data_IF_272195717832
#
_entry.id   IF_272195717832
#
_cell.length_a   1.000
_cell.length_b   1.000
_cell.length_c   1.000
_cell.angle_alpha   90.00
_cell.angle_beta   90.00
_cell.angle_gamma   90.00
#
_symmetry.space_group_name_H-M   'P 1'
#
loop_
_entity.id
_entity.type
_entity.pdbx_description
1 polymer ?
#
# COMPACT_ATOMS: atom_id res chain seq x y z
N UNK A 1 21.59 -30.57 15.06
CA UNK A 1 21.77 -28.71 14.79
C UNK A 1 22.97 -28.33 15.57
N UNK A 2 23.78 -27.51 15.29
CA UNK A 2 24.62 -26.21 15.68
C UNK A 2 23.75 -25.54 17.01
N UNK A 3 24.33 -25.30 18.25
CA UNK A 3 23.56 -24.31 19.34
C UNK A 3 23.55 -23.11 18.29
N UNK A 4 24.26 -22.60 17.51
CA UNK A 4 23.17 -21.07 16.80
C UNK A 4 22.32 -21.65 16.23
N UNK A 5 22.45 -22.38 15.53
CA UNK A 5 20.97 -23.04 14.66
C UNK A 5 19.75 -23.05 15.49
N UNK A 6 19.72 -23.62 16.45
CA UNK A 6 18.86 -24.00 17.90
C UNK A 6 18.22 -22.64 17.67
N UNK A 7 19.26 -21.68 18.74
CA UNK A 7 19.03 -20.24 18.95
C UNK A 7 17.95 -19.46 17.95
N UNK A 8 18.81 -19.94 16.58
CA UNK A 8 18.13 -19.05 15.28
C UNK A 8 16.69 -19.77 14.75
N UNK A 9 16.16 -21.17 15.00
CA UNK A 9 15.10 -21.50 15.12
C UNK A 9 14.20 -21.26 15.73
N UNK A 10 14.52 -20.79 17.38
CA UNK A 10 13.62 -20.40 18.13
C UNK A 10 13.63 -19.32 18.06
N UNK A 11 14.22 -18.01 17.38
CA UNK A 11 14.08 -17.01 17.08
C UNK A 11 13.22 -16.73 15.76
N UNK A 12 13.34 -17.44 14.58
CA UNK A 12 12.06 -17.71 13.93
C UNK A 12 10.90 -18.36 14.29
N UNK A 13 10.74 -18.97 15.12
CA UNK A 13 9.17 -19.50 15.63
C UNK A 13 8.69 -18.52 16.20
N UNK A 14 9.48 -17.60 17.28
CA UNK A 14 8.62 -16.82 18.01
C UNK A 14 8.01 -15.17 16.78
N UNK A 15 9.23 -14.35 15.98
CA UNK A 15 8.92 -13.89 14.93
C UNK A 15 7.65 -14.63 14.12
N UNK A 16 7.71 -15.33 13.89
CA UNK A 16 6.58 -16.31 12.93
C UNK A 16 5.19 -16.34 13.49
N UNK A 17 5.31 -16.54 15.30
CA UNK A 17 4.39 -16.35 16.23
C UNK A 17 3.25 -15.16 15.89
N UNK A 18 4.80 -13.97 16.01
CA UNK A 18 3.61 -12.61 16.06
C UNK A 18 3.38 -12.51 14.46
N UNK A 19 4.15 -12.74 13.29
CA UNK A 19 3.42 -12.27 11.74
C UNK A 19 1.75 -12.99 12.19
N UNK A 20 1.70 -13.97 12.61
CA UNK A 20 0.53 -14.92 12.57
C UNK A 20 -0.50 -14.08 13.33
N UNK A 21 -0.16 -13.57 14.32
CA UNK A 21 -1.00 -12.64 15.15
C UNK A 21 -1.19 -11.54 14.43
N UNK A 22 -0.55 -10.78 13.56
CA UNK A 22 -0.63 -9.68 13.09
C UNK A 22 -1.49 -9.79 12.13
N UNK A 23 -1.31 -10.74 10.73
CA UNK A 23 -2.14 -11.22 9.76
C UNK A 23 -3.60 -11.77 10.34
N UNK A 24 -4.12 -12.29 11.67
CA UNK A 24 -4.97 -12.08 12.01
C UNK A 24 -5.75 -10.54 12.33
N UNK A 25 -4.76 -9.67 12.85
CA UNK A 25 -5.51 -8.00 12.72
C UNK A 25 -5.42 -7.72 10.82
N UNK A 26 -4.75 -8.06 10.19
CA UNK A 26 -4.73 -7.42 8.93
C UNK A 26 -6.69 -8.22 8.35
N UNK A 27 -6.83 -8.84 8.72
CA UNK A 27 -8.22 -9.59 7.93
C UNK A 27 -9.20 -9.02 8.81
N UNK A 28 -8.75 -8.36 10.11
CA UNK A 28 -10.27 -7.61 10.92
C UNK A 28 -10.25 -5.93 10.37
N UNK A 29 -9.07 -5.34 9.91
CA UNK A 29 -8.87 -4.35 9.46
C UNK A 29 -9.09 -4.54 7.49
N UNK A 30 -9.54 -5.56 7.18
CA UNK A 30 -9.94 -5.69 5.77
C UNK A 30 -11.58 -5.61 5.67
N UNK A 31 -11.96 -6.52 7.19
CA UNK A 31 -13.28 -6.71 7.00
C UNK A 31 -14.45 -5.27 7.42
N UNK A 32 -13.58 -4.38 8.12
CA UNK A 32 -13.73 -2.94 8.45
C UNK A 32 -13.83 -2.21 7.56
N UNK A 33 -13.06 -2.42 5.81
CA UNK A 33 -13.09 -1.44 5.29
C UNK A 33 -14.31 -2.32 3.64
N UNK A 34 -14.66 -3.31 4.07
CA UNK A 34 -15.76 -4.38 3.04
C UNK A 34 -16.76 -4.51 3.39
N UNK A 35 -16.90 -5.44 4.58
CA UNK A 35 -18.21 -6.11 4.71
C UNK A 35 -19.02 -5.90 6.43
N UNK A 36 -17.94 -5.17 7.49
CA UNK A 36 -18.27 -4.70 8.48
C UNK A 36 -19.44 -4.12 8.58
N UNK A 37 -20.27 -4.31 9.88
CA UNK A 37 -21.64 -3.42 9.73
C UNK A 37 -21.41 -2.04 10.03
N UNK A 38 -22.06 -1.13 9.66
CA UNK A 38 -21.93 0.60 10.26
C UNK A 38 -22.06 0.66 11.71
N UNK A 39 -22.46 0.08 12.89
CA UNK A 39 -22.62 -0.21 14.17
C UNK A 39 -21.46 -0.65 14.50
N UNK A 40 -20.49 -1.46 13.91
CA UNK A 40 -19.35 -2.22 14.27
C UNK A 40 -17.95 -1.67 15.01
N UNK A 41 -17.98 -0.23 14.45
CA UNK A 41 -16.77 0.16 14.53
C UNK A 41 -16.16 0.28 15.83
N UNK A 42 -16.75 0.88 17.12
CA UNK A 42 -16.33 1.20 18.25
C UNK A 42 -15.45 -0.70 18.98
N UNK A 43 -16.54 -1.81 18.79
CA UNK A 43 -15.94 -2.85 19.20
C UNK A 43 -14.45 -3.41 18.31
N UNK A 44 -14.75 -2.87 16.84
CA UNK A 44 -13.81 -3.67 15.86
C UNK A 44 -12.41 -2.43 16.34
N UNK A 45 -12.50 -1.40 16.93
CA UNK A 45 -11.17 -0.24 17.48
C UNK A 45 -10.61 -1.32 18.86
N UNK A 46 -11.69 -1.74 19.50
CA UNK A 46 -10.90 -2.76 21.04
C UNK A 46 -10.40 -4.28 20.49
N UNK A 47 -10.75 -4.26 19.41
CA UNK A 47 -10.09 -6.06 19.12
C UNK A 47 -8.58 -5.60 18.07
N UNK A 48 -8.87 -4.58 17.11
CA UNK A 48 -7.73 -4.25 16.72
C UNK A 48 -6.16 -3.67 17.61
N UNK A 49 -7.45 -2.92 18.68
CA UNK A 49 -6.62 -1.92 19.83
C UNK A 49 -5.75 -3.45 20.55
N UNK A 50 -6.61 -3.90 21.07
CA UNK A 50 -5.94 -5.59 21.75
C UNK A 50 -4.82 -6.47 21.24
N UNK A 51 -5.43 -6.36 19.84
CA UNK A 51 -4.34 -7.82 19.08
C UNK A 51 -3.22 -6.61 18.83
N UNK A 52 -3.30 -5.50 18.85
CA UNK A 52 -1.96 -4.76 18.71
C UNK A 52 -0.89 -4.88 19.65
N UNK A 53 -1.81 -4.26 21.17
CA UNK A 53 -0.75 -4.81 21.82
C UNK A 53 -0.16 -5.96 22.44
N UNK A 54 -0.87 -7.19 22.03
CA UNK A 54 -0.16 -8.20 22.42
C UNK A 54 1.00 -8.58 21.17
N UNK A 55 0.62 -8.30 19.93
CA UNK A 55 1.37 -8.27 19.06
C UNK A 55 3.11 -7.11 19.76
N UNK A 56 2.94 -6.23 20.02
CA UNK A 56 4.22 -5.06 20.50
C UNK A 56 4.64 -6.03 21.61
N UNK A 57 3.69 -6.72 22.43
CA UNK A 57 4.14 -7.23 23.95
C UNK A 57 5.15 -8.55 23.07
N UNK A 58 4.95 -9.54 22.12
CA UNK A 58 5.60 -10.20 21.53
C UNK A 58 6.82 -9.68 20.62
N UNK A 59 6.66 -8.74 19.94
CA UNK A 59 7.64 -7.97 18.92
C UNK A 59 8.75 -7.17 20.06
N UNK A 60 8.49 -7.05 21.13
CA UNK A 60 9.27 -6.20 22.36
C UNK A 60 9.68 -6.94 23.65
N UNK A 61 9.50 -8.79 23.46
CA UNK A 61 9.85 -9.53 23.94
C UNK A 61 11.31 -9.64 24.47
N UNK A 62 11.68 -9.75 25.59
CA UNK A 62 13.15 -9.78 26.27
C UNK A 62 14.06 -11.08 25.31
N UNK A 63 13.20 -11.63 25.53
CA UNK A 63 14.18 -13.40 24.87
C UNK A 63 14.42 -12.85 23.59
N UNK A 64 13.72 -12.39 22.91
CA UNK A 64 13.77 -12.19 21.19
C UNK A 64 15.46 -11.16 21.55
N UNK A 65 15.58 -10.25 22.26
CA UNK A 65 16.95 -9.61 22.55
C UNK A 65 17.81 -10.64 22.94
N UNK A 66 17.74 -11.44 23.94
CA UNK A 66 18.38 -12.32 24.15
C UNK A 66 19.04 -13.37 23.43
N UNK A 67 18.68 -13.97 22.40
CA UNK A 67 18.64 -15.30 21.34
C UNK A 67 19.44 -13.80 20.20
N UNK A 68 18.85 -12.55 20.29
CA UNK A 68 19.29 -12.30 18.50
C UNK A 68 21.21 -11.81 19.30
N UNK A 69 21.19 -11.01 20.68
CA UNK A 69 22.75 -11.04 21.01
C UNK A 69 23.29 -12.55 21.03
N UNK A 70 23.27 -13.57 21.45
CA UNK A 70 23.55 -15.04 21.07
C UNK A 70 24.24 -15.17 20.09
N UNK A 71 23.30 -14.46 18.98
CA UNK A 71 23.61 -15.00 17.15
C UNK A 71 24.34 -13.57 16.62
N UNK A 72 24.57 -12.46 17.08
CA UNK A 72 25.54 -11.32 16.76
C UNK A 72 26.74 -12.19 16.67
N UNK A 73 27.25 -12.73 16.95
CA UNK A 73 28.74 -12.89 16.79
C UNK A 73 29.00 -14.92 16.30
N UNK A 74 27.78 -15.43 15.84
CA UNK A 74 28.03 -17.07 15.27
C UNK A 74 28.13 -16.80 14.07
N UNK A 75 28.53 -17.98 13.47
CA UNK A 75 28.86 -18.64 11.59
C UNK A 75 27.42 -18.13 10.66
N UNK A 76 26.47 -18.02 11.78
CA UNK A 76 25.41 -17.66 10.54
C UNK A 76 25.36 -16.32 9.53
N UNK A 77 26.39 -15.27 10.52
CA UNK A 77 26.46 -14.01 10.10
C UNK A 77 27.75 -14.19 8.93
N UNK A 78 28.25 -15.12 8.78
CA UNK A 78 29.53 -15.44 8.00
C UNK A 78 29.13 -15.02 6.16
N UNK A 79 27.78 -14.77 6.06
CA UNK A 79 27.34 -14.58 4.58
C UNK A 79 26.40 -13.62 4.81
N UNK A 80 26.69 -12.96 4.71
CA UNK A 80 25.70 -11.51 4.88
C UNK A 80 24.45 -11.40 4.11
N UNK A 81 24.56 -11.74 2.94
CA UNK A 81 23.50 -11.86 1.85
C UNK A 81 22.69 -13.69 1.89
N UNK A 82 23.06 -14.23 3.64
CA UNK A 82 22.64 -15.57 3.77
C UNK A 82 21.52 -15.20 4.11
N UNK A 83 19.89 -15.88 3.53
CA UNK A 83 18.44 -15.96 5.08
C UNK A 83 18.55 -15.55 5.97
N UNK A 84 19.65 -16.59 6.87
CA UNK A 84 20.13 -15.62 8.21
C UNK A 84 20.43 -14.61 8.82
N UNK A 85 21.90 -14.41 8.00
CA UNK A 85 22.24 -13.12 8.25
C UNK A 85 21.04 -12.03 7.89
N UNK A 86 20.37 -11.90 6.84
CA UNK A 86 19.45 -11.04 6.78
C UNK A 86 17.74 -10.70 8.01
N UNK A 87 17.86 -12.17 8.28
CA UNK A 87 16.67 -12.39 9.14
C UNK A 87 16.93 -11.78 10.41
N UNK A 88 18.30 -12.33 10.85
CA UNK A 88 18.78 -11.42 12.41
C UNK A 88 19.14 -9.90 12.27
N UNK A 89 19.68 -9.48 11.21
CA UNK A 89 19.90 -7.81 10.99
C UNK A 89 18.15 -7.52 10.82
N UNK A 90 17.92 -7.65 10.16
CA UNK A 90 16.34 -6.85 10.11
C UNK A 90 15.34 -6.97 11.64
N UNK A 91 15.24 -8.65 11.71
CA UNK A 91 14.65 -8.84 12.96
C UNK A 91 15.16 -7.83 14.18
N UNK A 92 16.43 -7.68 14.47
CA UNK A 92 16.91 -6.93 15.25
C UNK A 92 16.99 -5.18 15.01
N UNK A 93 16.82 -4.84 13.82
CA UNK A 93 16.61 -3.42 13.42
C UNK A 93 15.29 -3.22 13.81
N UNK A 94 14.22 -4.02 13.53
CA UNK A 94 12.71 -3.64 14.12
C UNK A 94 12.59 -4.29 15.76
N UNK A 95 13.36 -4.60 15.92
CA UNK A 95 13.14 -4.95 17.75
C UNK A 95 13.52 -3.85 18.39
N UNK A 96 14.80 -3.27 18.09
CA UNK A 96 15.35 -2.31 18.53
C UNK A 96 14.47 -0.82 18.71
N UNK A 97 13.70 -0.95 16.97
CA UNK A 97 12.64 0.48 17.08
C UNK A 97 11.65 0.15 17.76
N UNK A 98 11.13 -1.21 17.77
CA UNK A 98 9.84 -1.45 18.65
C UNK A 98 10.14 -1.03 20.52
N UNK A 99 11.33 -1.24 21.16
CA UNK A 99 11.10 -1.35 22.35
C UNK A 99 11.47 -0.13 22.75
N UNK A 100 11.45 0.95 21.76
CA UNK A 100 11.51 2.37 22.06
C UNK A 100 10.11 2.59 22.48
N UNK A 101 9.13 2.14 21.93
CA UNK A 101 7.74 2.74 21.85
C UNK A 101 7.32 2.37 23.36
N UNK A 102 6.24 3.13 23.99
CA UNK A 102 5.86 2.46 25.11
C UNK A 102 4.61 1.61 24.33
N UNK A 103 4.32 0.34 25.22
CA UNK A 103 2.97 0.18 25.05
C UNK A 103 1.26 0.96 24.62
N UNK A 104 1.68 1.80 25.77
CA UNK A 104 -0.06 2.72 25.72
C UNK A 104 0.37 3.20 24.13
N UNK A 105 1.14 3.84 24.01
CA UNK A 105 1.40 4.36 22.56
C UNK A 105 0.70 3.92 21.27
N UNK A 106 1.83 2.70 21.58
CA UNK A 106 1.04 1.39 20.28
C UNK A 106 -0.56 1.55 20.20
N UNK A 107 -1.25 1.06 21.24
CA UNK A 107 -2.49 0.40 21.73
C UNK A 107 -3.25 1.82 21.44
N UNK A 108 -2.74 3.10 21.72
CA UNK A 108 -3.48 4.34 21.58
C UNK A 108 -3.50 4.60 19.91
N UNK A 109 -2.47 4.99 19.39
CA UNK A 109 -2.33 4.93 17.99
C UNK A 109 -3.12 4.10 17.52
N UNK A 110 -3.35 3.13 17.78
CA UNK A 110 -4.28 1.93 16.66
C UNK A 110 -5.49 1.97 16.94
N UNK A 111 -6.25 2.16 18.16
CA UNK A 111 -7.50 2.63 18.72
C UNK A 111 -7.45 3.89 18.32
N UNK A 112 -7.17 4.83 17.86
CA UNK A 112 -7.42 6.62 17.71
C UNK A 112 -7.73 6.10 15.94
N UNK A 113 -6.78 5.70 15.65
CA UNK A 113 -6.47 5.90 14.15
C UNK A 113 -7.75 5.00 13.15
N UNK A 114 -8.01 3.71 14.41
CA UNK A 114 -9.38 3.00 14.04
C UNK A 114 -10.45 3.90 14.28
N UNK A 115 -11.25 4.44 15.43
CA UNK A 115 -12.21 5.28 15.01
C UNK A 115 -12.29 6.32 14.26
N UNK A 116 -10.98 7.26 14.16
CA UNK A 116 -11.27 8.32 13.31
C UNK A 116 -11.70 7.90 11.75
N UNK A 117 -11.12 6.84 11.08
CA UNK A 117 -11.41 6.69 9.83
C UNK A 117 -12.74 6.47 9.71
N UNK A 118 -13.81 6.00 10.66
CA UNK A 118 -15.36 6.55 10.26
C UNK A 118 -15.66 7.88 10.20
N UNK A 119 -15.04 8.21 11.26
CA UNK A 119 -15.63 9.85 11.79
C UNK A 119 -15.05 10.42 10.31
N UNK A 120 -14.25 9.91 9.80
CA UNK A 120 -13.08 11.10 8.66
C UNK A 120 -14.10 10.38 7.41
N UNK A 121 -15.09 9.25 6.90
CA UNK A 121 -15.55 9.57 5.96
C UNK A 121 -17.19 9.90 6.44
N UNK A 122 -17.57 9.73 7.52
CA UNK A 122 -18.87 10.41 7.22
C UNK A 122 -18.72 11.80 7.52
N UNK A 123 -17.76 12.72 8.16
CA UNK A 123 -17.10 14.03 7.81
C UNK A 123 -17.01 14.28 5.86
N UNK A 124 -15.84 13.66 4.88
CA UNK A 124 -15.84 13.75 4.09
C UNK A 124 -17.30 13.58 3.54
N UNK A 125 -17.83 12.86 3.69
CA UNK A 125 -19.58 12.54 3.01
C UNK A 125 -20.59 13.99 3.23
N UNK A 126 -19.79 14.68 4.17
CA UNK A 126 -20.87 15.98 4.73
C UNK A 126 -19.87 17.27 4.92
N UNK A 127 -18.95 17.25 4.09
CA UNK A 127 -17.46 18.19 3.43
C UNK A 127 -17.69 18.78 4.59
N UNK A 128 -17.02 18.75 5.83
CA UNK A 128 -17.17 18.66 7.41
C UNK A 128 -15.89 18.37 8.27
N UNK A 129 -15.03 19.49 7.50
CA UNK A 129 -13.73 19.39 7.68
C UNK A 129 -13.45 19.48 9.62
N UNK A 130 -14.54 20.46 9.94
CA UNK A 130 -14.42 20.57 11.42
C UNK A 130 -14.52 19.62 12.31
N UNK A 131 -15.90 18.76 12.12
CA UNK A 131 -15.88 17.59 12.87
C UNK A 131 -14.68 16.51 12.83
N UNK A 132 -13.84 16.59 11.77
CA UNK A 132 -12.36 15.63 11.76
C UNK A 132 -11.32 16.58 12.51
N UNK A 133 -11.19 17.38 12.55
CA UNK A 133 -9.88 18.20 12.78
C UNK A 133 -9.56 17.88 14.49
N UNK A 134 -10.18 17.62 15.39
CA UNK A 134 -9.69 17.04 16.54
C UNK A 134 -9.24 15.87 16.44
N UNK A 135 -9.76 14.95 15.31
CA UNK A 135 -9.13 13.46 15.09
C UNK A 135 -7.82 13.29 14.66
N UNK A 136 -7.87 14.53 13.62
CA UNK A 136 -6.80 14.63 12.89
C UNK A 136 -5.33 15.32 13.62
N UNK A 137 -5.56 15.98 14.67
CA UNK A 137 -5.02 16.68 15.79
C UNK A 137 -4.15 15.91 16.61
N UNK A 138 -5.01 14.80 16.92
CA UNK A 138 -4.42 13.79 18.14
C UNK A 138 -4.02 12.40 17.43
N UNK A 139 -4.17 12.24 16.22
CA UNK A 139 -3.22 11.63 15.11
C UNK A 139 -2.20 12.16 15.33
N UNK A 140 -1.72 13.40 14.60
CA UNK A 140 -0.46 14.00 14.30
C UNK A 140 0.09 13.94 16.19
N UNK A 141 -0.29 14.69 17.02
CA UNK A 141 0.52 14.64 18.40
C UNK A 141 0.91 13.39 18.69
N UNK A 142 0.15 12.26 18.79
CA UNK A 142 0.52 10.95 18.92
C UNK A 142 1.83 9.79 17.75
N UNK A 143 1.76 11.15 16.58
CA UNK A 143 2.88 10.48 15.67
C UNK A 143 3.94 11.44 15.87
N UNK A 144 3.63 12.45 16.63
CA UNK A 144 5.11 13.30 17.31
C UNK A 144 5.89 12.58 18.17
N UNK A 145 5.06 12.18 19.04
CA UNK A 145 5.10 10.94 20.26
C UNK A 145 6.14 9.85 20.13
N UNK A 146 5.46 9.45 18.98
CA UNK A 146 6.14 8.55 18.15
C UNK A 146 7.86 8.54 17.98
N UNK A 147 7.56 9.38 16.92
CA UNK A 147 8.54 9.87 16.21
C UNK A 147 10.09 10.46 17.28
N UNK A 148 9.35 10.84 18.57
CA UNK A 148 10.27 11.39 19.98
C UNK A 148 11.18 9.80 20.04
N UNK A 149 10.09 9.24 20.57
CA UNK A 149 10.14 8.00 21.10
C UNK A 149 11.16 6.84 20.44
N UNK A 150 11.08 6.50 19.12
CA UNK A 150 11.94 6.26 18.15
C UNK A 150 13.37 7.19 17.79
N UNK A 151 13.59 7.81 18.08
CA UNK A 151 14.59 9.10 17.82
C UNK A 151 15.25 8.98 16.02
N UNK A 152 15.61 10.21 16.11
CA UNK A 152 16.52 10.52 14.36
C UNK A 152 17.76 10.34 14.44
N UNK A 153 18.28 10.16 13.60
CA UNK A 153 19.88 11.32 13.65
C UNK A 153 20.27 12.74 13.90
N UNK A 154 21.49 12.84 14.43
CA UNK A 154 21.81 14.51 14.97
C UNK A 154 21.59 15.06 13.79
N UNK A 155 21.66 14.81 12.26
CA UNK A 155 21.40 15.72 11.34
C UNK A 155 20.53 15.38 10.99
N UNK A 156 19.27 14.73 11.02
CA UNK A 156 17.64 14.10 10.46
C UNK A 156 17.07 15.29 11.75
N UNK A 157 15.35 14.69 10.82
CA UNK A 157 14.67 15.21 11.50
C UNK A 157 13.24 14.20 11.87
N UNK A 158 12.42 14.90 12.94
CA UNK A 158 11.44 14.23 13.87
C UNK A 158 10.95 13.28 12.77
N UNK A 159 10.33 13.49 11.50
CA UNK A 159 10.02 13.21 10.14
C UNK A 159 10.39 11.75 9.53
N UNK A 160 11.93 11.67 9.98
CA UNK A 160 12.84 10.57 9.68
C UNK A 160 12.32 9.69 9.99
N UNK A 161 12.22 9.46 11.59
CA UNK A 161 11.94 8.37 12.43
C UNK A 161 10.65 7.91 11.67
N UNK A 162 9.74 8.56 10.94
CA UNK A 162 8.10 7.81 10.74
C UNK A 162 8.41 7.26 9.27
N UNK A 163 9.32 8.17 8.63
CA UNK A 163 9.70 7.61 7.41
C UNK A 163 10.21 6.65 6.98
N UNK A 164 11.06 5.82 7.95
CA UNK A 164 12.50 4.68 8.02
C UNK A 164 11.37 3.59 8.40
N UNK A 165 10.04 3.85 8.71
CA UNK A 165 9.11 2.55 9.03
C UNK A 165 8.66 2.61 7.30
N UNK A 166 8.59 3.13 6.66
CA UNK A 166 7.86 3.33 5.20
C UNK A 166 8.57 2.58 4.28
N UNK A 167 10.29 3.02 4.47
CA UNK A 167 11.03 3.24 3.32
C UNK A 167 12.61 3.62 4.06
N UNK A 168 12.89 2.19 4.57
CA UNK A 168 14.21 1.70 5.64
C UNK A 168 15.16 2.15 5.02
N UNK A 169 15.78 2.82 5.48
CA UNK A 169 17.33 4.14 5.77
C UNK A 169 16.48 5.36 4.41
N UNK A 170 15.82 5.41 3.95
CA UNK A 170 15.61 6.63 3.25
C UNK A 170 15.16 8.09 4.38
N UNK A 171 15.96 8.84 3.83
CA UNK A 171 15.39 10.49 4.77
C UNK A 171 14.41 11.57 4.01
N UNK A 172 14.26 12.57 4.50
CA UNK A 172 13.56 13.53 3.98
C UNK A 172 14.02 14.34 2.73
N UNK A 173 15.77 14.43 3.18
CA UNK A 173 16.08 15.74 2.26
C UNK A 173 16.48 14.87 0.95
N UNK A 174 17.18 13.80 0.97
CA UNK A 174 16.96 12.45 -0.33
C UNK A 174 16.10 12.38 -0.97
N UNK A 175 14.60 12.65 -0.30
CA UNK A 175 13.47 12.71 -0.59
C UNK A 175 12.97 14.03 -1.57
N UNK A 176 13.16 15.25 -0.91
CA UNK A 176 13.16 16.31 -1.12
C UNK A 176 14.32 16.86 -2.70
N UNK A 177 15.34 16.04 -2.67
CA UNK A 177 16.36 16.18 -3.91
C UNK A 177 15.28 15.34 -5.13
N UNK A 178 15.19 13.94 -4.75
CA UNK A 178 14.16 13.55 -5.83
C UNK A 178 12.94 14.41 -6.37
N UNK A 179 12.40 14.75 -5.57
CA UNK A 179 11.00 15.89 -5.56
C UNK A 179 11.73 16.81 -6.52
N UNK A 180 12.49 17.41 -6.20
CA UNK A 180 13.32 18.26 -6.92
C UNK A 180 13.45 18.52 -8.08
N UNK A 181 14.71 17.69 -8.60
CA UNK A 181 14.44 17.27 -10.06
C UNK A 181 12.93 16.98 -10.42
N UNK A 182 12.85 15.73 -9.94
CA UNK A 182 11.46 15.51 -10.71
C UNK A 182 10.12 16.59 -11.22
N UNK A 183 10.03 18.10 -10.29
CA UNK A 183 9.26 18.78 -10.49
C UNK A 183 10.09 19.53 -11.82
N UNK A 184 11.39 20.17 -12.02
CA UNK A 184 11.76 20.39 -12.81
C UNK A 184 11.32 19.80 -14.11
N UNK A 185 10.93 18.65 -14.22
CA UNK A 185 11.49 18.22 -15.73
C UNK A 185 9.37 18.33 -15.62
N UNK A 186 8.46 16.98 -14.58
CA UNK A 186 7.36 17.09 -14.84
C UNK A 186 6.71 18.72 -14.76
N UNK A 187 6.77 19.79 -14.53
CA UNK A 187 6.46 21.08 -14.76
C UNK A 187 5.94 21.52 -16.33
N UNK A 188 7.39 21.38 -17.09
CA UNK A 188 7.70 21.88 -18.24
C UNK A 188 7.01 21.00 -19.37
N UNK A 189 6.91 19.59 -18.93
CA UNK A 189 6.11 18.26 -19.54
C UNK A 189 4.78 18.97 -19.73
N UNK A 190 4.09 19.24 -18.06
CA UNK A 190 2.60 20.09 -18.30
C UNK A 190 2.29 20.93 -19.18
N UNK A 191 2.66 21.55 -18.94
CA UNK A 191 2.84 23.09 -19.49
C UNK A 191 3.00 22.59 -21.30
N UNK A 192 3.64 22.10 -21.62
CA UNK A 192 3.53 21.48 -23.22
C UNK A 192 3.02 20.72 -23.86
N UNK A 193 2.18 19.75 -22.71
CA UNK A 193 0.82 18.75 -22.73
C UNK A 193 -0.28 19.76 -23.09
N UNK A 194 -0.52 20.47 -22.20
CA UNK A 194 -1.54 22.27 -21.92
C UNK A 194 -1.25 23.26 -23.42
N UNK A 195 -0.47 23.43 -24.14
CA UNK A 195 -0.57 24.25 -25.15
C UNK A 195 -0.37 22.70 -26.59
N UNK A 196 -0.11 21.93 -26.21
CA UNK A 196 0.03 20.79 -27.43
C UNK A 196 -1.33 20.90 -28.34
N UNK A 197 -1.39 21.50 -29.69
CA UNK A 197 -2.61 21.10 -30.42
C UNK A 197 -3.71 19.84 -30.61
N UNK A 198 -3.13 18.83 -30.21
CA UNK A 198 -3.75 17.72 -29.86
C UNK A 198 -4.36 17.58 -28.36
N UNK A 199 -5.02 16.83 -28.69
CA UNK A 199 -6.24 17.20 -27.14
C UNK A 199 -6.83 15.72 -27.40
N UNK A 200 -6.87 14.87 -26.36
CA UNK A 200 -7.60 13.30 -26.26
C UNK A 200 -9.18 13.73 -26.33
N UNK A 201 -10.19 12.95 -26.70
CA UNK A 201 -10.97 13.29 -26.51
C UNK A 201 -11.69 12.09 -25.00
N UNK A 202 -11.54 12.96 -23.74
CA UNK A 202 -11.98 12.48 -23.03
C UNK A 202 -13.22 12.41 -21.99
N UNK A 203 -14.24 12.61 -23.09
CA UNK A 203 -15.63 12.50 -23.35
C UNK A 203 -15.79 10.94 -23.05
N UNK A 204 -15.34 10.08 -24.13
CA UNK A 204 -15.73 8.61 -24.30
C UNK A 204 -15.57 8.06 -23.11
N UNK A 205 -14.75 8.18 -21.76
CA UNK A 205 -14.30 7.54 -21.05
C UNK A 205 -15.62 8.18 -19.57
N UNK A 206 -16.59 8.88 -20.17
CA UNK A 206 -17.62 9.23 -19.59
C UNK A 206 -18.69 8.52 -19.72
N UNK A 207 -18.47 7.95 -20.58
CA UNK A 207 -19.97 7.45 -21.51
C UNK A 207 -20.22 5.95 -20.27
N UNK A 208 -21.25 5.98 -20.57
CA UNK A 208 -21.83 4.70 -19.73
C UNK A 208 -21.30 3.33 -19.72
N UNK A 209 -20.86 2.58 -18.94
CA UNK A 209 -19.76 1.47 -19.10
C UNK A 209 -20.82 0.55 -17.14
N UNK A 210 -21.92 -0.16 -17.91
CA UNK A 210 -22.28 -0.96 -16.79
C UNK A 210 -21.61 -1.82 -15.62
N UNK A 211 -21.85 -1.90 -14.61
CA UNK A 211 -20.71 -2.00 -13.37
C UNK A 211 -20.41 -3.44 -13.37
N UNK A 212 -21.30 -4.57 -14.07
CA UNK A 212 -21.31 -5.93 -14.05
C UNK A 212 -20.23 -6.30 -15.02
N UNK A 213 -20.47 -5.55 -16.41
CA UNK A 213 -19.55 -5.32 -17.36
C UNK A 213 -17.90 -5.27 -16.84
N UNK A 214 -17.91 -3.74 -15.84
CA UNK A 214 -16.31 -3.46 -15.76
C UNK A 214 -16.17 -4.35 -14.73
N UNK A 215 -17.00 -5.17 -13.87
CA UNK A 215 -16.24 -6.30 -12.99
C UNK A 215 -15.87 -7.38 -14.05
N UNK A 216 -16.68 -8.14 -14.78
CA UNK A 216 -16.12 -8.78 -15.88
C UNK A 216 -14.37 -8.93 -16.04
N UNK A 217 -14.78 -7.52 -16.76
CA UNK A 217 -13.29 -7.25 -17.56
C UNK A 217 -12.58 -6.67 -16.44
N UNK A 218 -12.63 -6.39 -15.95
CA UNK A 218 -11.75 -6.24 -14.33
C UNK A 218 -11.05 -7.51 -14.08
N UNK A 219 -12.02 -8.07 -13.43
CA UNK A 219 -11.72 -9.56 -13.51
C UNK A 219 -10.58 -10.33 -14.32
N UNK A 220 -11.14 -10.68 -15.85
CA UNK A 220 -10.99 -11.26 -16.67
C UNK A 220 -9.04 -10.77 -17.12
N UNK A 221 -9.06 -9.16 -17.37
CA UNK A 221 -7.75 -8.69 -16.88
C UNK A 221 -6.71 -8.67 -15.85
N UNK A 222 -7.41 -8.78 -14.58
CA UNK A 222 -6.25 -9.75 -13.06
C UNK A 222 -5.92 -10.44 -13.92
N UNK A 223 -6.44 -11.90 -13.71
CA UNK A 223 -6.64 -13.36 -14.31
C UNK A 223 -5.37 -13.33 -15.35
N UNK A 224 -5.62 -12.41 -16.39
CA UNK A 224 -4.78 -12.66 -17.48
C UNK A 224 -3.44 -12.17 -17.15
N UNK A 225 -3.07 -10.62 -16.65
CA UNK A 225 -1.80 -10.41 -15.93
C UNK A 225 -1.42 -11.33 -15.33
N UNK A 226 -1.83 -12.47 -14.66
CA UNK A 226 -0.86 -13.77 -13.47
C UNK A 226 -1.64 -13.25 -12.51
N UNK A 227 -2.66 -12.43 -11.64
CA UNK A 227 -3.04 -12.64 -10.49
C UNK A 227 -4.17 -13.68 -10.01
N UNK A 228 -3.13 -14.64 -9.04
CA UNK A 228 -4.22 -16.42 -8.96
C UNK A 228 -4.97 -15.54 -7.79
N UNK A 229 -6.55 -15.66 -8.64
CA UNK A 229 -7.89 -15.77 -7.60
C UNK A 229 -8.02 -17.40 -6.98
N UNK A 230 -7.21 -18.30 -7.12
CA UNK A 230 -7.20 -19.56 -5.98
C UNK A 230 -6.89 -18.77 -4.93
N UNK A 231 -5.46 -17.96 -4.82
CA UNK A 231 -5.02 -17.62 -3.58
C UNK A 231 -5.66 -15.99 -3.36
N UNK A 232 -6.68 -16.10 -3.99
CA UNK A 232 -6.86 -14.46 -3.84
C UNK A 232 -8.18 -13.88 -4.08
N UNK A 233 -8.88 -12.53 -4.01
CA UNK A 233 -10.50 -12.06 -4.46
C UNK A 233 -10.42 -10.68 -4.66
N UNK A 234 -11.20 -10.32 -5.29
CA UNK A 234 -11.22 -8.56 -5.83
C UNK A 234 -13.02 -8.41 -5.02
N UNK A 235 -13.06 -7.11 -4.45
CA UNK A 235 -13.89 -6.74 -3.40
C UNK A 235 -14.65 -5.35 -3.41
N UNK A 236 -15.79 -4.43 -3.63
CA UNK A 236 -15.86 -3.53 -3.28
C UNK A 236 -15.40 -2.96 -1.96
N UNK A 237 -14.81 -1.37 -2.22
CA UNK A 237 -15.06 -0.92 -0.87
C UNK A 237 -14.85 1.12 -1.71
N UNK A 238 -14.98 1.94 -0.64
CA UNK A 238 -14.75 3.15 -0.70
C UNK A 238 -13.08 3.54 -1.55
N UNK A 239 -12.25 2.85 -1.24
CA UNK A 239 -11.12 3.47 -1.08
C UNK A 239 -9.98 2.02 -1.55
N UNK A 240 -9.91 2.26 -3.30
CA UNK A 240 -8.93 0.45 -3.02
C UNK A 240 -8.14 0.30 -2.45
N UNK A 241 -7.36 -1.11 -2.24
CA UNK A 241 -6.31 -1.22 -1.59
C UNK A 241 -6.13 -2.92 -2.02
N UNK A 242 -4.66 -2.99 -1.65
CA UNK A 242 -4.51 -4.78 -1.63
C UNK A 242 -4.04 -4.96 -0.25
N UNK A 243 -4.17 -6.59 0.50
CA UNK A 243 -3.70 -6.87 1.72
C UNK A 243 -3.15 -8.24 1.63
N UNK A 244 -1.96 -8.55 2.25
CA UNK A 244 -1.53 -9.81 2.19
C UNK A 244 -2.01 -10.34 3.40
N UNK A 245 -2.49 -11.75 3.53
CA UNK A 245 -2.63 -12.26 4.91
C UNK A 245 -1.57 -13.25 5.33
N UNK A 246 -0.86 -13.85 4.11
CA UNK A 246 -0.12 -15.09 4.61
C UNK A 246 -0.36 -15.44 2.81
N UNK A 247 0.34 -16.46 3.01
CA UNK A 247 0.43 -17.49 1.84
C UNK A 247 -0.89 -18.14 1.41
N UNK A 248 -1.40 -17.93 0.22
CA UNK A 248 -2.28 -18.38 -0.17
C UNK A 248 -3.76 -17.28 0.09
N UNK A 249 -3.21 -16.47 0.67
CA UNK A 249 -5.02 -15.14 0.44
C UNK A 249 -4.41 -13.62 0.75
N UNK A 250 -4.35 -13.51 -0.65
CA UNK A 250 -3.91 -11.85 -0.93
C UNK A 250 -4.97 -11.32 -1.69
N UNK A 251 -5.75 -10.14 -0.40
CA UNK A 251 -7.00 -9.99 -1.14
C UNK A 251 -6.83 -8.42 -1.94
N UNK A 252 -7.83 -7.98 -3.05
CA UNK A 252 -7.69 -6.44 -3.46
C UNK A 252 -9.14 -6.29 -3.51
N UNK A 253 -8.95 -4.53 -3.69
CA UNK A 253 -10.46 -4.20 -3.63
C UNK A 253 -10.49 -3.17 -4.68
N UNK A 254 -11.65 -2.49 -5.23
CA UNK A 254 -11.87 -1.88 -5.75
C UNK A 254 -12.94 -0.60 -6.21
N UNK A 255 -13.46 0.13 -6.71
CA UNK A 255 -14.32 0.92 -6.40
C UNK A 255 -14.86 1.30 -8.21
N UNK A 256 -16.24 0.76 -8.58
CA UNK A 256 -17.39 1.22 -9.60
C UNK A 256 -17.99 3.25 -9.62
N UNK A 257 -17.38 3.09 -10.74
CA UNK A 257 -18.23 4.37 -11.42
C UNK A 257 -18.51 3.85 -13.15
N UNK A 258 -20.16 3.94 -13.55
CA UNK A 258 -20.82 3.43 -14.35
C UNK A 258 -20.67 4.72 -15.50
N UNK A 259 -19.64 5.61 -15.02
CA UNK A 259 -19.97 7.04 -15.88
C UNK A 259 -18.01 7.48 -15.71
N UNK A 260 -17.54 6.15 -15.21
CA UNK A 260 -15.73 6.50 -15.47
C UNK A 260 -15.13 4.98 -15.47
N UNK A 261 -15.48 4.47 -15.94
CA UNK A 261 -14.70 2.78 -16.21
C UNK A 261 -13.42 2.77 -16.12
N UNK A 262 -12.20 3.58 -16.28
CA UNK A 262 -10.68 3.76 -15.91
C UNK A 262 -10.79 3.81 -14.47
N UNK A 263 -11.44 3.98 -13.95
CA UNK A 263 -11.35 4.39 -12.36
C UNK A 263 -11.34 2.79 -11.77
N UNK A 264 -11.28 1.91 -11.94
CA UNK A 264 -12.30 0.64 -11.51
C UNK A 264 -11.24 -0.25 -12.32
N UNK A 265 -11.19 -0.19 -13.71
CA UNK A 265 -10.21 -1.20 -14.61
C UNK A 265 -8.43 -0.79 -13.84
N UNK A 266 -8.32 0.30 -13.99
CA UNK A 266 -6.65 0.94 -13.45
C UNK A 266 -6.61 0.69 -12.34
N UNK A 267 -7.46 1.00 -11.29
CA UNK A 267 -7.52 0.85 -9.54
C UNK A 267 -7.18 -0.96 -9.61
N UNK A 268 -8.09 -1.72 -10.49
CA UNK A 268 -7.71 -3.45 -10.28
C UNK A 268 -6.22 -3.32 -11.01
N UNK A 269 -5.94 -3.05 -11.65
CA UNK A 269 -4.50 -3.44 -11.83
C UNK A 269 -3.36 -3.09 -11.17
N UNK A 270 -3.64 -1.54 -10.71
CA UNK A 270 -2.92 -1.08 -9.90
C UNK A 270 -2.98 -1.78 -8.30
N UNK A 271 -3.93 -2.42 -7.72
CA UNK A 271 -4.27 -3.39 -6.69
C UNK A 271 -3.34 -4.73 -7.01
N UNK A 272 -3.92 -5.31 -8.27
CA UNK A 272 -3.11 -6.28 -8.94
C UNK A 272 -1.65 -6.62 -9.03
N UNK A 273 -0.73 -5.42 -9.17
CA UNK A 273 0.40 -5.31 -9.25
C UNK A 273 0.88 -5.48 -7.83
N UNK A 274 0.36 -4.84 -6.71
CA UNK A 274 0.21 -5.12 -5.13
C UNK A 274 0.13 -6.82 -5.22
N UNK A 275 -0.74 -7.02 -5.28
CA UNK A 275 -1.48 -8.34 -5.30
C UNK A 275 -0.52 -9.91 -5.68
N UNK A 276 0.03 -9.75 -6.93
CA UNK A 276 0.99 -9.90 -7.51
C UNK A 276 2.45 -10.44 -6.88
N UNK A 277 2.92 -8.91 -6.79
CA UNK A 277 3.93 -9.13 -5.85
C UNK A 277 3.87 -9.92 -3.95
N UNK A 278 2.96 -9.75 -3.13
CA UNK A 278 2.43 -10.63 -2.56
C UNK A 278 2.52 -12.47 -2.67
N UNK A 279 2.12 -12.28 -4.31
CA UNK A 279 1.65 -13.64 -4.44
C UNK A 279 3.38 -14.19 -4.69
N UNK A 280 4.00 -13.78 -5.03
CA UNK A 280 5.39 -14.17 -5.16
C UNK A 280 6.54 -14.44 -4.51
N UNK A 281 6.08 -13.49 -2.88
CA UNK A 281 6.79 -13.99 -2.50
C UNK A 281 6.94 -15.57 -1.58
N UNK A 282 8.09 -15.34 -0.90
CA UNK A 282 8.34 -17.23 -0.64
C UNK A 282 7.58 -17.59 0.54
N UNK A 283 6.63 -18.29 0.20
CA UNK A 283 5.65 -19.19 1.15
C UNK A 283 6.36 -19.56 2.03
N UNK A 284 8.13 -20.30 1.83
CA UNK A 284 8.60 -21.22 3.18
C UNK A 284 8.92 -19.68 4.33
N UNK A 285 9.27 -18.61 3.67
CA UNK A 285 9.92 -18.06 4.38
C UNK A 285 8.55 -16.70 5.22
N UNK A 286 7.62 -17.28 5.03
CA UNK A 286 6.25 -16.62 5.65
C UNK A 286 7.14 -15.81 7.46
N UNK A 287 6.65 -14.98 7.68
CA UNK A 287 6.84 -13.68 8.91
C UNK A 287 7.82 -13.64 9.23
N UNK A 288 9.16 -13.68 8.22
CA UNK A 288 10.66 -13.74 8.10
C UNK A 288 10.71 -12.43 7.07
N UNK A 289 11.97 -11.65 7.58
CA UNK A 289 12.03 -10.76 6.86
C UNK A 289 12.25 -10.69 5.51
N UNK A 290 13.05 -11.99 5.10
CA UNK A 290 13.47 -12.41 3.98
C UNK A 290 11.97 -12.76 2.67
N UNK A 291 11.05 -13.64 3.71
CA UNK A 291 9.73 -13.80 3.56
C UNK A 291 8.72 -12.91 2.98
N UNK A 292 9.39 -11.02 3.45
CA UNK A 292 8.52 -10.26 3.25
C UNK A 292 8.70 -8.89 2.22
N UNK A 293 7.53 -8.50 2.14
CA UNK A 293 8.20 -7.01 1.22
C UNK A 293 9.09 -6.06 1.33
N UNK A 294 10.22 -5.38 0.74
CA UNK A 294 11.17 -4.66 1.36
C UNK A 294 10.66 -3.57 2.10
N UNK A 295 9.80 -2.45 1.06
CA UNK A 295 9.68 -0.99 1.49
C UNK A 295 8.50 -0.84 0.92
N UNK A 296 7.82 0.35 0.93
CA UNK A 296 6.41 0.75 0.45
C UNK A 296 6.61 1.22 -0.60
N UNK A 297 7.66 2.02 -1.34
CA UNK A 297 8.52 2.25 -2.82
C UNK A 297 8.72 1.06 -3.88
N UNK A 298 9.03 0.01 -3.16
CA UNK A 298 9.33 -1.17 -4.23
C UNK A 298 7.68 -1.84 -4.18
N UNK A 299 6.89 -1.86 -3.47
CA UNK A 299 5.75 -2.41 -3.56
C UNK A 299 4.83 -1.40 -4.23
N UNK A 300 4.84 -0.33 -4.43
CA UNK A 300 3.91 1.01 -5.11
C UNK A 300 4.76 0.67 -6.70
N UNK A 301 6.33 0.37 -7.10
CA UNK A 301 7.13 -0.23 -7.97
C UNK A 301 6.16 -0.83 -8.71
N UNK A 302 5.69 -2.01 -8.41
CA UNK A 302 4.83 -3.17 -8.91
C UNK A 302 3.39 -2.64 -9.19
N UNK A 303 2.84 -2.18 -8.18
CA UNK A 303 1.42 -1.14 -8.40
C UNK A 303 1.48 -0.58 -9.51
N UNK A 304 2.18 0.40 -9.99
CA UNK A 304 2.45 1.19 -11.11
C UNK A 304 3.10 0.85 -12.65
N UNK A 305 3.87 -0.18 -12.28
CA UNK A 305 4.30 -1.00 -13.22
C UNK A 305 3.04 -1.78 -14.11
N UNK A 306 2.43 -2.35 -13.47
CA UNK A 306 0.71 -3.23 -14.31
C UNK A 306 0.06 -2.23 -14.17
N UNK A 307 -0.16 -1.12 -13.21
CA UNK A 307 -1.04 -0.49 -13.66
C UNK A 307 -1.04 0.71 -15.03
N UNK A 308 -0.01 1.22 -15.34
CA UNK A 308 0.63 1.88 -16.30
C UNK A 308 1.34 1.47 -17.36
N UNK A 309 2.78 1.12 -16.91
CA UNK A 309 3.90 0.73 -17.50
C UNK A 309 3.54 -0.41 -18.53
N UNK A 310 2.43 -1.35 -18.07
CA UNK A 310 1.83 -2.11 -18.76
C UNK A 310 0.45 -1.77 -19.35
N UNK A 311 -0.48 -1.19 -18.11
CA UNK A 311 -1.88 -1.35 -18.02
C UNK A 311 -2.44 -0.21 -19.04
N UNK A 312 -1.39 0.70 -19.16
CA UNK A 312 -1.90 2.23 -20.07
C UNK A 312 -0.72 1.99 -21.38
N UNK A 313 -0.30 1.05 -21.61
CA UNK A 313 0.35 1.06 -22.77
C UNK A 313 -0.54 0.59 -24.08
N UNK A 314 0.50 0.94 -25.37
CA UNK A 314 -0.53 0.93 -26.75
C UNK A 314 -0.69 -0.66 -26.63
N UNK A 315 0.60 -1.35 -26.37
CA UNK A 315 0.57 -2.83 -26.89
C UNK A 315 -0.76 -3.48 -26.28
N UNK A 316 -0.79 -3.29 -24.58
CA UNK A 316 -1.78 -3.79 -23.34
C UNK A 316 -3.10 -3.48 -24.51
N UNK A 317 -3.43 -2.22 -24.69
CA UNK A 317 -4.80 -1.74 -25.30
C UNK A 317 -4.83 -2.72 -26.85
N UNK A 318 -3.80 -2.70 -27.59
CA UNK A 318 -4.18 -3.62 -28.61
C UNK A 318 -4.63 -4.99 -28.80
N UNK A 319 -3.89 -5.53 -27.69
CA UNK A 319 -5.11 -6.62 -27.18
C UNK A 319 -6.36 -6.90 -26.49
N UNK A 320 -6.18 -5.95 -25.29
CA UNK A 320 -7.52 -5.47 -24.52
C UNK A 320 -8.69 -4.93 -25.19
N UNK A 321 -8.33 -3.86 -26.27
CA UNK A 321 -9.34 -3.11 -26.53
C UNK A 321 -10.62 -3.42 -27.61
N UNK A 322 -10.27 -4.66 -28.03
CA UNK A 322 -11.36 -5.45 -28.99
C UNK A 322 -12.09 -6.35 -27.86
N UNK A 323 -11.74 -6.88 -26.27
CA UNK A 323 -12.46 -6.84 -25.74
C UNK A 323 -13.61 -5.94 -24.45
N UNK A 324 -13.15 -4.65 -24.17
CA UNK A 324 -13.53 -3.77 -23.83
C UNK A 324 -14.40 -3.24 -24.68
N UNK A 325 -13.99 -3.43 -26.23
CA UNK A 325 -14.64 -2.77 -27.17
C UNK A 325 -16.76 -3.69 -27.00
N UNK A 326 -15.99 -4.96 -26.60
CA UNK A 326 -17.18 -6.16 -26.93
C UNK A 326 -18.16 -5.66 -25.60
N UNK A 327 -17.43 -6.02 -24.44
CA UNK A 327 -18.12 -5.66 -23.33
C UNK A 327 -18.77 -4.31 -23.16
N UNK A 328 -18.34 -2.78 -24.06
CA UNK A 328 -18.62 -1.62 -24.12
C UNK A 328 -19.92 -1.18 -25.28
N UNK A 329 -20.03 -1.79 -26.41
CA UNK A 329 -20.77 -1.61 -27.40
C UNK A 329 -21.66 -0.34 -27.49
N UNK A 330 -22.24 -0.06 -26.44
CA UNK A 330 -22.73 1.83 -26.66
C UNK A 330 -21.40 2.68 -26.24
N UNK A 331 -20.83 2.20 -26.00
CA UNK A 331 -19.83 3.25 -25.49
C UNK A 331 -18.60 3.48 -26.40
N UNK A 332 -17.92 2.13 -26.66
CA UNK A 332 -16.90 1.99 -27.73
C UNK A 332 -17.44 1.58 -29.81
N UNK A 333 -18.09 1.47 -29.69
CA UNK A 333 -18.85 1.07 -31.06
C UNK A 333 -17.69 2.12 -31.89
N UNK A 334 -17.85 3.21 -32.08
CA UNK A 334 -17.46 4.68 -32.80
C UNK A 334 -16.26 5.21 -32.80
N UNK A 335 -15.62 4.13 -31.66
CA UNK A 335 -13.95 5.20 -31.00
C UNK A 335 -13.28 3.89 -31.51
N UNK A 336 -11.71 4.47 -31.88
CA UNK A 336 -11.12 4.33 -32.32
C UNK A 336 -9.99 3.10 -31.44
N UNK A 337 -9.28 2.13 -31.31
CA UNK A 337 -8.63 1.75 -30.66
C UNK A 337 -7.23 2.62 -30.24
N UNK A 338 -7.02 3.79 -31.47
CA UNK A 338 -5.70 4.86 -30.86
C UNK A 338 -6.25 6.19 -30.28
N UNK A 339 -7.73 6.33 -30.41
CA UNK A 339 -8.48 7.32 -29.79
C UNK A 339 -9.00 7.16 -28.19
N UNK A 340 -8.75 5.53 -27.89
CA UNK A 340 -9.32 4.89 -26.46
C UNK A 340 -8.26 5.46 -26.37
N UNK A 341 -7.07 4.57 -26.47
CA UNK A 341 -5.51 4.58 -26.01
C UNK A 341 -5.20 6.41 -25.35
N UNK A 342 -5.33 7.09 -26.43
CA UNK A 342 -4.88 8.27 -25.86
C UNK A 342 -6.23 9.11 -25.01
N UNK A 343 -6.79 9.02 -24.90
CA UNK A 343 -8.16 8.99 -23.88
C UNK A 343 -7.88 8.81 -22.33
N UNK A 344 -7.01 7.35 -22.34
CA UNK A 344 -6.72 7.10 -20.74
C UNK A 344 -5.36 7.01 -20.53
N UNK A 345 -4.85 7.77 -21.23
CA UNK A 345 -3.29 8.92 -21.03
C UNK A 345 -3.66 10.09 -21.28
N UNK A 346 -4.83 10.87 -21.13
CA UNK A 346 -5.00 12.36 -21.04
C UNK A 346 -5.11 12.56 -19.85
N UNK A 347 -3.58 13.74 -19.62
CA UNK A 347 -3.51 14.62 -19.07
C UNK A 347 -4.06 15.80 -18.50
N UNK A 348 -4.02 16.31 -17.48
CA UNK A 348 -4.93 17.31 -16.60
C UNK A 348 -4.39 17.36 -15.34
N UNK A 349 -4.47 18.90 -14.72
CA UNK A 349 -4.63 19.26 -13.17
C UNK A 349 -5.83 18.38 -12.70
N UNK A 350 -5.85 17.64 -11.46
CA UNK A 350 -7.15 17.52 -10.57
C UNK A 350 -6.87 17.84 -9.30
N UNK A 351 -7.71 17.42 -8.82
CA UNK A 351 -8.08 17.85 -7.52
C UNK A 351 -7.75 16.61 -6.46
N UNK A 352 -8.56 15.15 -7.12
CA UNK A 352 -7.88 13.59 -6.41
C UNK A 352 -7.04 12.62 -6.78
N UNK A 353 -6.08 12.83 -5.87
CA UNK A 353 -4.39 11.93 -6.16
C UNK A 353 -5.06 10.93 -7.15
N UNK A 354 -5.90 10.10 -6.14
CA UNK A 354 -5.98 8.46 -6.50
C UNK A 354 -6.35 8.80 -8.30
N UNK A 355 -7.12 9.71 -9.09
CA UNK A 355 -7.58 9.93 -10.00
C UNK A 355 -6.58 10.63 -10.98
N UNK A 356 -5.52 11.07 -10.46
CA UNK A 356 -4.60 12.05 -11.52
C UNK A 356 -3.96 10.99 -12.35
N UNK A 357 -3.27 11.47 -13.62
CA UNK A 357 -2.64 11.15 -14.08
C UNK A 357 -1.70 10.71 -14.29
N UNK A 358 -0.40 10.19 -14.82
CA UNK A 358 1.03 10.08 -14.80
C UNK A 358 1.74 10.80 -14.30
N UNK A 359 2.06 12.33 -15.00
CA UNK A 359 2.22 13.21 -15.07
C UNK A 359 2.26 14.09 -13.92
N UNK A 360 0.62 14.72 -13.40
CA UNK A 360 0.55 15.18 -12.29
C UNK A 360 0.25 14.27 -11.34
N UNK A 361 0.18 12.63 -10.85
CA UNK A 361 0.63 12.02 -9.62
C UNK A 361 1.27 12.74 -8.68
N UNK A 362 3.02 13.07 -9.02
CA UNK A 362 3.46 13.12 -8.16
C UNK A 362 3.61 14.66 -7.74
N UNK A 363 2.98 15.45 -8.05
CA UNK A 363 2.62 16.58 -8.40
C UNK A 363 1.82 16.95 -6.66
N UNK A 364 0.78 15.99 -6.41
CA UNK A 364 0.09 15.68 -5.46
C UNK A 364 0.80 14.86 -4.07
N UNK A 365 1.66 14.50 -4.47
CA UNK A 365 2.67 13.74 -3.51
C UNK A 365 3.49 15.06 -2.59
N UNK A 366 4.01 15.50 -3.48
CA UNK A 366 5.06 16.38 -3.39
C UNK A 366 3.82 17.54 -2.25
N UNK A 367 2.68 17.47 -2.47
CA UNK A 367 1.93 18.61 -1.84
C UNK A 367 1.33 18.01 0.01
N UNK A 368 1.73 16.76 0.03
CA UNK A 368 1.61 15.93 1.03
C UNK A 368 2.81 16.05 1.87
N UNK A 369 4.33 15.82 1.15
CA UNK A 369 5.34 16.16 2.14
C UNK A 369 5.83 16.96 2.17
N UNK A 370 5.81 18.05 1.68
CA UNK A 370 5.75 19.58 2.21
C UNK A 370 4.54 20.25 2.70
#
# INVERSE_FOLDING_TARGET
MTEPQQLYQDLLAHVRRAALLGSCGAVLSWDRETYMPAGGNEFRAEQLSLLAGVAHEWATDPHVGDLLNQLTDSELNDAPDSDAAVNIREIRRTYERNRKLPQRLVEEISRVTALAQQHWAEARKRDDFSAFAPWLKKITDLKREEASAVGFADNGEPYDALLDEYEPGANSSEIAGVFAALRDELVPLLDAIRESPRQPDTSVLKRRCPRDAQEKLGRHAAETIGFDFARGRLDVTTHPFCSGFGPGDCRLTTRYDEHFFPSSFFGTLHECGHGMYEQGLRADAFGTPVGSAVSLGIHESQSRMWENLVGRSRSFWEHFYPQARASFPDALNDVSADDFHFAVNAVRPSFIRVEADEVTYNLHIMLRFD
#
